data_IF_781917189381
#
_entry.id   IF_781917189381
#
_cell.length_a   1.000
_cell.length_b   1.000
_cell.length_c   1.000
_cell.angle_alpha   90.00
_cell.angle_beta   90.00
_cell.angle_gamma   90.00
#
_symmetry.space_group_name_H-M   'P 1'
#
loop_
_entity.id
_entity.type
_entity.pdbx_description
1 polymer ?
#
# COMPACT_ATOMS: atom_id res chain seq x y z
N UNK A 1 27.34 29.60 -19.36
CA UNK A 1 26.08 28.66 -18.52
C UNK A 1 25.19 28.65 -20.14
N UNK A 2 24.51 27.85 -20.31
CA UNK A 2 24.05 27.61 -21.58
C UNK A 2 22.12 28.42 -20.61
N UNK A 3 21.36 28.58 -20.80
CA UNK A 3 20.11 28.70 -20.75
C UNK A 3 18.95 27.20 -20.57
N UNK A 4 19.39 26.37 -21.49
CA UNK A 4 19.14 25.31 -21.66
C UNK A 4 19.61 24.16 -20.87
N UNK A 5 20.76 24.13 -20.03
CA UNK A 5 21.14 23.12 -18.84
C UNK A 5 20.26 23.69 -17.50
N UNK A 6 20.47 24.94 -17.07
CA UNK A 6 19.72 25.34 -15.92
C UNK A 6 18.41 25.06 -15.79
N UNK A 7 17.64 24.89 -16.96
CA UNK A 7 16.14 24.46 -17.35
C UNK A 7 16.01 22.91 -16.72
N UNK A 8 17.13 22.40 -17.12
CA UNK A 8 16.84 20.61 -17.49
C UNK A 8 17.31 20.07 -15.97
N UNK A 9 18.43 20.64 -15.30
CA UNK A 9 18.65 20.66 -13.93
C UNK A 9 17.42 20.69 -12.77
N UNK A 10 16.80 21.64 -13.27
CA UNK A 10 15.46 21.83 -12.32
C UNK A 10 14.28 21.06 -12.99
N UNK A 11 14.13 20.76 -13.75
CA UNK A 11 13.60 19.58 -14.33
C UNK A 11 13.68 18.54 -13.38
N UNK A 12 14.70 17.82 -13.83
CA UNK A 12 15.48 16.98 -12.97
C UNK A 12 15.04 16.84 -11.66
N UNK A 13 15.24 17.74 -10.90
CA UNK A 13 15.34 18.44 -9.27
C UNK A 13 13.89 18.11 -8.84
N UNK A 14 12.74 18.48 -9.60
CA UNK A 14 12.10 18.87 -9.45
C UNK A 14 11.13 17.26 -9.80
N UNK A 15 11.38 16.63 -10.41
CA UNK A 15 11.24 15.07 -11.11
C UNK A 15 11.59 14.15 -10.02
N UNK A 16 12.61 13.83 -9.62
CA UNK A 16 13.40 13.57 -8.32
C UNK A 16 12.67 13.77 -7.15
N UNK A 17 11.85 14.74 -6.65
CA UNK A 17 11.07 15.82 -5.77
C UNK A 17 10.30 14.95 -5.57
N UNK A 18 9.43 14.61 -6.85
CA UNK A 18 7.97 13.97 -6.93
C UNK A 18 7.98 12.30 -6.27
N UNK A 19 8.99 11.84 -7.38
CA UNK A 19 9.67 10.28 -6.81
C UNK A 19 9.65 10.18 -5.13
N UNK A 20 10.47 10.77 -4.54
CA UNK A 20 11.18 10.72 -3.58
C UNK A 20 9.95 10.87 -2.80
N UNK A 21 8.86 11.94 -3.05
CA UNK A 21 7.47 11.73 -2.02
C UNK A 21 6.49 10.71 -2.37
N UNK A 22 6.27 10.28 -3.50
CA UNK A 22 5.06 8.63 -3.63
C UNK A 22 6.48 7.65 -2.99
N UNK A 23 7.46 7.31 -2.92
CA UNK A 23 8.49 6.25 -2.16
C UNK A 23 8.01 6.73 -0.65
N UNK A 24 7.97 7.82 -0.04
CA UNK A 24 8.05 8.21 1.06
C UNK A 24 6.31 7.75 1.85
N UNK A 25 5.62 8.22 0.63
CA UNK A 25 4.08 7.97 1.27
C UNK A 25 4.01 6.35 1.05
N UNK A 26 4.50 5.61 0.13
CA UNK A 26 4.20 4.14 0.36
C UNK A 26 5.23 3.69 1.14
N UNK A 27 5.72 4.31 1.84
CA UNK A 27 6.74 3.77 3.53
C UNK A 27 6.11 4.00 4.42
N UNK A 28 5.24 5.28 4.48
CA UNK A 28 4.19 5.69 5.94
C UNK A 28 3.13 4.76 5.58
N UNK A 29 2.62 4.22 4.60
CA UNK A 29 1.83 3.48 4.86
C UNK A 29 1.86 2.07 4.75
N UNK A 30 2.93 1.83 4.19
CA UNK A 30 4.01 0.20 4.28
C UNK A 30 3.69 0.04 6.23
N UNK A 31 4.28 1.06 6.80
CA UNK A 31 4.39 1.18 8.39
C UNK A 31 3.52 0.89 9.16
N UNK A 32 2.48 1.52 8.50
CA UNK A 32 0.82 1.48 9.22
C UNK A 32 -0.26 0.60 8.24
N UNK A 33 0.07 -0.67 7.75
CA UNK A 33 -0.77 -1.08 6.72
C UNK A 33 -1.51 -2.43 7.68
N UNK A 34 -1.40 -2.45 8.85
CA UNK A 34 -2.22 -3.01 9.62
C UNK A 34 -3.58 -2.02 10.39
N UNK A 35 -2.75 -0.66 10.48
CA UNK A 35 -3.64 -0.07 11.52
C UNK A 35 -4.45 0.87 10.14
N UNK A 36 -3.72 1.13 8.78
CA UNK A 36 -4.26 2.40 7.78
C UNK A 36 -5.65 1.72 7.10
N UNK A 37 -5.98 2.34 7.18
CA UNK A 37 -8.10 2.80 6.27
C UNK A 37 -7.61 3.16 4.86
N UNK A 38 -6.91 4.05 5.07
CA UNK A 38 -6.77 5.15 3.72
C UNK A 38 -5.34 5.72 3.64
N UNK A 39 -4.82 6.16 2.96
CA UNK A 39 -4.35 7.24 2.42
C UNK A 39 -4.21 8.37 1.37
N UNK A 40 -3.52 9.61 1.42
CA UNK A 40 -3.53 10.48 0.73
C UNK A 40 -2.11 11.05 0.13
N UNK A 41 -1.82 11.57 -0.90
CA UNK A 41 -0.91 12.46 -1.43
C UNK A 41 -1.25 13.77 -1.83
N UNK A 42 -0.32 14.78 -1.94
CA UNK A 42 -0.58 16.28 -2.24
C UNK A 42 -2.20 16.72 -1.92
N UNK A 43 -2.45 16.39 -0.75
CA UNK A 43 -3.84 16.91 0.44
C UNK A 43 -3.72 18.44 0.95
N UNK A 44 -3.80 18.34 1.91
CA UNK A 44 -3.40 19.25 2.87
C UNK A 44 -1.79 19.11 3.27
N UNK A 45 -1.23 17.81 3.30
CA UNK A 45 0.21 17.55 3.73
C UNK A 45 0.78 16.61 2.75
N UNK A 46 2.05 16.85 2.19
CA UNK A 46 2.34 15.95 1.87
C UNK A 46 1.89 14.77 1.65
N UNK A 47 1.61 13.78 2.77
CA UNK A 47 1.21 12.67 2.65
C UNK A 47 0.21 12.43 3.84
N UNK A 48 -1.04 12.38 3.95
CA UNK A 48 -1.67 11.86 5.45
C UNK A 48 -1.95 10.49 4.88
N UNK A 49 -2.13 9.40 6.38
CA UNK A 49 -2.69 8.46 6.39
C UNK A 49 -3.72 8.41 7.71
N UNK A 50 -4.74 7.97 6.95
CA UNK A 50 -6.29 7.93 7.87
C UNK A 50 -6.28 6.45 8.54
N UNK A 51 -6.48 6.46 10.01
CA UNK A 51 -6.19 5.55 10.38
C UNK A 51 -7.75 4.45 10.92
N UNK A 52 -7.48 3.22 10.79
CA UNK A 52 -9.37 2.68 11.09
C UNK A 52 -10.15 3.14 12.50
N UNK A 53 -8.96 3.78 13.15
CA UNK A 53 -10.16 4.48 14.78
C UNK A 53 -10.40 5.79 13.83
N UNK A 54 -10.52 6.29 13.05
CA UNK A 54 -10.08 7.71 12.24
C UNK A 54 -9.03 8.67 12.72
N UNK A 55 -8.02 8.20 13.39
CA UNK A 55 -7.05 8.94 13.78
C UNK A 55 -6.18 8.99 12.83
N UNK A 56 -5.55 10.25 12.24
CA UNK A 56 -4.50 10.72 11.31
C UNK A 56 -3.00 10.37 11.21
N UNK A 57 -2.09 10.22 10.83
CA UNK A 57 -0.84 10.36 10.71
C UNK A 57 -0.47 11.44 9.59
N UNK A 58 0.43 12.73 9.66
CA UNK A 58 0.12 13.44 9.15
C UNK A 58 1.95 13.74 8.51
N UNK A 59 2.79 13.60 7.53
CA UNK A 59 3.89 13.22 7.00
C UNK A 59 4.24 14.61 5.98
N UNK A 60 5.65 15.15 5.65
CA UNK A 60 6.18 16.19 5.47
C UNK A 60 7.56 15.32 4.32
N UNK A 61 7.13 15.27 3.23
CA UNK A 61 8.69 14.21 2.37
C UNK A 61 9.48 15.49 1.47
N UNK A 62 10.58 15.88 1.72
CA UNK A 62 11.73 16.66 1.50
C UNK A 62 13.28 16.06 1.30
N UNK A 63 13.36 15.70 -0.17
CA UNK A 63 14.14 15.30 -0.73
C UNK A 63 15.93 16.44 -1.07
N UNK A 64 16.96 16.14 -1.06
CA UNK A 64 18.10 16.36 -1.76
C UNK A 64 18.88 15.82 -2.35
N UNK A 65 19.02 16.16 -4.37
CA UNK A 65 19.80 15.79 -5.05
C UNK A 65 21.27 15.57 -4.52
N UNK A 66 22.10 16.42 -3.68
CA UNK A 66 23.27 16.60 -3.53
C UNK A 66 22.98 15.60 -1.48
N UNK A 67 23.59 14.96 -0.95
CA UNK A 67 23.41 14.49 -0.02
C UNK A 67 24.20 15.17 0.92
N UNK A 68 25.62 15.37 0.33
CA UNK A 68 26.85 15.86 1.35
C UNK A 68 26.31 17.06 1.30
N UNK A 69 26.10 17.66 0.94
CA UNK A 69 25.63 19.33 0.79
C UNK A 69 25.26 19.45 2.04
N UNK A 70 25.86 20.96 1.97
CA UNK A 70 26.00 21.56 3.72
C UNK A 70 24.76 21.90 4.63
N UNK A 71 25.54 21.23 5.70
CA UNK A 71 24.35 21.00 6.75
C UNK A 71 23.25 21.51 7.29
N UNK A 72 23.48 22.96 7.29
CA UNK A 72 22.97 24.33 7.52
C UNK A 72 21.74 24.33 6.54
N UNK A 73 21.58 23.82 5.00
CA UNK A 73 20.68 23.52 4.38
C UNK A 73 19.85 22.69 4.86
N UNK A 74 20.59 21.23 5.46
CA UNK A 74 19.47 20.11 5.62
C UNK A 74 18.67 20.18 6.92
N UNK A 75 19.30 21.40 7.86
CA UNK A 75 18.98 21.92 9.14
C UNK A 75 17.28 22.94 8.73
N UNK A 76 17.57 23.71 7.44
CA UNK A 76 16.51 24.26 7.28
C UNK A 76 15.28 23.75 6.60
N UNK A 77 15.33 22.53 5.74
CA UNK A 77 14.68 22.06 4.98
C UNK A 77 13.80 21.08 6.11
N UNK A 78 14.47 20.88 7.41
CA UNK A 78 13.87 20.23 8.83
C UNK A 78 12.83 21.15 9.38
N UNK A 79 13.24 22.01 9.69
CA UNK A 79 12.13 23.52 10.19
C UNK A 79 11.48 23.73 9.07
N UNK A 80 11.49 23.59 7.68
CA UNK A 80 10.32 23.78 6.83
C UNK A 80 9.42 22.93 6.79
N UNK A 81 9.91 21.78 7.24
CA UNK A 81 8.76 20.56 7.50
C UNK A 81 7.90 20.76 8.59
N UNK A 82 8.60 20.66 9.66
CA UNK A 82 8.10 21.66 11.06
C UNK A 82 6.91 22.49 10.65
N UNK A 83 7.35 23.41 10.42
CA UNK A 83 6.25 24.22 10.08
C UNK A 83 4.98 23.87 9.43
N UNK A 84 4.97 23.34 8.17
CA UNK A 84 4.21 22.71 7.80
C UNK A 84 3.07 21.46 8.29
N UNK A 85 4.12 20.72 9.76
CA UNK A 85 3.62 19.77 9.90
C UNK A 85 2.29 20.33 11.88
N UNK A 86 3.47 21.64 11.71
CA UNK A 86 2.66 21.84 12.90
C UNK A 86 1.57 22.79 12.88
N UNK A 87 0.60 22.78 11.67
CA UNK A 87 -0.61 23.03 11.92
C UNK A 87 -1.40 21.84 11.97
N UNK A 88 -1.02 20.91 11.97
CA UNK A 88 -1.94 19.40 12.06
C UNK A 88 -1.92 18.96 13.44
N UNK A 89 -2.82 19.73 14.16
CA UNK A 89 -2.65 19.73 15.75
C UNK A 89 -3.54 18.26 16.29
N UNK A 90 -4.86 18.16 15.32
CA UNK A 90 -5.23 16.65 15.76
C UNK A 90 -4.57 15.56 15.33
N UNK A 91 -3.52 15.30 14.49
CA UNK A 91 -2.92 14.33 14.29
C UNK A 91 -2.07 13.75 15.36
N UNK A 92 -2.16 12.35 15.38
CA UNK A 92 -1.51 11.37 16.44
C UNK A 92 0.04 11.25 15.94
N UNK A 93 0.32 11.89 14.97
CA UNK A 93 1.66 11.48 14.52
C UNK A 93 2.48 12.30 13.43
N UNK A 94 3.82 13.19 13.50
CA UNK A 94 3.60 14.43 12.92
C UNK A 94 5.22 13.63 12.44
N UNK A 95 5.41 13.85 10.98
CA UNK A 95 6.77 12.82 10.72
C UNK A 95 7.41 14.12 9.44
N UNK A 96 8.31 14.43 9.55
CA UNK A 96 9.08 14.50 8.56
C UNK A 96 10.22 13.67 7.91
N UNK A 97 10.04 13.44 6.81
CA UNK A 97 11.04 12.56 5.97
C UNK A 97 11.84 12.89 4.96
N UNK A 98 13.15 12.59 4.80
CA UNK A 98 14.36 13.24 4.27
C UNK A 98 14.98 11.78 4.45
N UNK A 99 15.51 12.70 2.49
CA UNK A 99 17.22 11.19 2.04
C UNK A 99 18.72 12.12 2.79
N UNK A 100 18.29 12.75 3.42
CA UNK A 100 19.74 13.18 4.06
C UNK A 100 19.77 12.41 5.40
N UNK A 101 21.21 11.95 5.31
CA UNK A 101 21.78 11.19 6.34
C UNK A 101 22.10 12.01 7.16
N UNK A 102 22.37 13.52 7.62
CA UNK A 102 22.82 14.04 8.75
C UNK A 102 22.28 15.14 8.36
N UNK A 103 20.85 15.37 8.75
CA UNK A 103 20.24 16.75 8.11
C UNK A 103 20.26 17.10 9.63
N UNK A 104 20.64 16.66 10.84
CA UNK A 104 20.70 18.04 12.14
C UNK A 104 22.13 17.60 12.64
N UNK A 105 23.08 17.20 11.91
CA UNK A 105 24.59 17.04 12.32
C UNK A 105 24.87 15.17 12.31
N UNK A 106 26.42 15.80 12.97
CA UNK A 106 27.32 13.71 12.83
C UNK A 106 26.42 12.88 14.39
N UNK A 107 26.30 14.08 15.39
CA UNK A 107 26.13 13.25 16.23
C UNK A 107 24.70 12.53 16.44
N UNK A 108 23.34 12.55 15.19
CA UNK A 108 22.11 12.77 15.08
C UNK A 108 21.91 12.01 13.80
N UNK A 109 22.92 11.57 13.02
CA UNK A 109 23.25 10.84 11.83
C UNK A 109 22.05 9.78 12.07
N UNK A 110 21.52 9.30 10.61
CA UNK A 110 20.92 8.12 10.24
C UNK A 110 21.85 7.14 9.77
N UNK A 111 21.55 5.77 9.88
CA UNK A 111 22.33 4.93 9.85
C UNK A 111 21.88 4.65 8.15
N UNK A 112 23.21 4.20 7.55
CA UNK A 112 22.86 4.64 6.29
C UNK A 112 23.18 3.01 5.61
N UNK A 113 23.34 1.94 7.07
CA UNK A 113 22.64 0.59 6.63
C UNK A 113 21.37 -0.31 6.44
N UNK A 114 20.52 0.83 6.28
CA UNK A 114 19.09 0.49 6.32
C UNK A 114 18.39 1.36 5.12
N UNK A 115 17.41 1.31 5.01
CA UNK A 115 16.46 1.72 4.06
C UNK A 115 15.64 2.78 4.68
N UNK A 116 14.97 2.36 5.77
CA UNK A 116 14.40 3.30 6.75
C UNK A 116 14.74 3.43 8.05
N UNK A 117 15.49 4.41 8.26
CA UNK A 117 15.73 4.38 9.95
C UNK A 117 14.83 5.81 10.39
N UNK A 118 14.37 5.46 11.92
CA UNK A 118 13.58 6.60 12.64
C UNK A 118 14.15 6.73 13.94
N UNK A 119 13.80 8.24 13.62
CA UNK A 119 14.45 8.39 15.19
C UNK A 119 13.19 9.23 15.82
N UNK A 120 12.61 9.26 17.09
CA UNK A 120 11.79 9.87 17.88
C UNK A 120 12.75 11.00 18.09
N UNK A 121 11.97 12.28 18.45
CA UNK A 121 12.41 13.40 18.55
C UNK A 121 13.37 13.83 20.44
N UNK A 122 12.65 12.51 21.21
CA UNK A 122 12.86 12.10 22.21
C UNK A 122 14.86 11.86 22.55
N UNK A 123 14.75 10.56 21.16
CA UNK A 123 15.97 10.49 20.94
C UNK A 123 16.96 11.05 20.47
N UNK A 124 17.10 12.23 19.80
CA UNK A 124 18.02 13.66 19.21
C UNK A 124 18.53 13.51 20.42
N UNK A 125 19.91 14.15 20.25
CA UNK A 125 20.77 14.96 21.12
C UNK A 125 19.99 16.24 21.98
N UNK A 126 20.49 16.39 22.87
CA UNK A 126 20.03 17.82 23.71
C UNK A 126 20.18 18.61 23.39
N UNK A 127 21.51 18.88 22.96
CA UNK A 127 21.75 20.15 21.54
C UNK A 127 20.83 20.01 20.32
N UNK A 128 20.66 19.25 20.18
CA UNK A 128 19.66 19.24 18.65
C UNK A 128 18.14 19.36 19.04
N UNK A 129 17.70 18.67 19.99
CA UNK A 129 16.44 19.37 21.24
C UNK A 129 16.41 21.21 21.11
N UNK A 130 17.30 21.30 21.60
CA UNK A 130 17.27 22.65 22.23
C UNK A 130 17.08 23.32 21.05
N UNK A 131 18.00 23.12 19.82
CA UNK A 131 18.19 23.89 18.56
C UNK A 131 16.68 23.81 17.94
N UNK A 132 16.57 23.06 17.87
CA UNK A 132 14.92 22.54 17.56
C UNK A 132 13.82 23.23 18.23
N UNK A 133 13.71 23.40 19.24
CA UNK A 133 12.71 24.21 20.21
C UNK A 133 12.53 25.16 20.31
N UNK A 134 14.01 26.18 20.19
CA UNK A 134 14.74 27.54 20.33
C UNK A 134 13.83 27.91 18.85
N UNK A 135 14.13 27.38 17.61
CA UNK A 135 14.12 28.18 16.43
C UNK A 135 12.47 27.79 16.22
N UNK A 136 11.83 26.61 16.88
CA UNK A 136 10.24 26.71 16.55
C UNK A 136 9.54 28.09 16.98
N UNK A 137 10.16 28.00 18.12
CA UNK A 137 9.75 29.12 19.19
C UNK A 137 10.19 30.96 18.77
N UNK A 138 11.01 30.65 18.29
CA UNK A 138 11.59 32.16 17.59
C UNK A 138 10.75 32.14 16.28
N UNK A 139 10.23 31.38 15.61
CA UNK A 139 9.43 31.41 14.38
C UNK A 139 7.42 31.23 14.91
N UNK A 140 7.78 31.09 15.59
CA UNK A 140 5.69 30.90 16.64
C UNK A 140 5.07 29.60 15.95
N UNK A 141 6.04 28.36 15.99
CA UNK A 141 5.39 26.91 15.87
C UNK A 141 4.78 26.47 17.04
N UNK A 142 4.11 26.17 16.68
CA UNK A 142 3.64 25.36 18.27
C UNK A 142 3.00 23.97 17.74
N UNK A 143 4.29 23.06 17.81
CA UNK A 143 4.25 21.60 17.82
C UNK A 143 4.58 21.20 18.90
N UNK A 144 3.78 20.19 18.86
CA UNK A 144 3.42 18.75 19.93
C UNK A 144 4.88 17.44 19.75
N UNK A 145 6.09 17.91 20.45
CA UNK A 145 7.29 17.09 20.18
C UNK A 145 7.18 15.68 20.37
N UNK A 146 6.65 15.38 21.54
CA UNK A 146 5.98 13.54 21.90
C UNK A 146 5.09 13.17 20.55
N UNK A 147 4.58 13.92 19.47
CA UNK A 147 4.29 13.08 18.54
C UNK A 147 4.98 13.40 17.38
N UNK A 148 6.21 14.46 17.33
CA UNK A 148 7.26 14.67 16.33
C UNK A 148 8.54 13.29 15.73
N UNK A 149 8.23 12.91 14.93
CA UNK A 149 9.16 12.09 14.62
C UNK A 149 10.12 12.19 13.40
N UNK A 150 10.96 11.60 13.02
CA UNK A 150 12.30 12.07 12.08
C UNK A 150 12.35 10.46 11.12
N UNK A 151 12.44 10.57 10.10
CA UNK A 151 12.50 9.89 9.20
C UNK A 151 13.56 9.87 7.84
N UNK A 152 14.45 8.64 8.20
CA UNK A 152 15.61 8.59 6.82
C UNK A 152 14.80 7.79 5.94
N UNK A 153 14.90 8.06 4.41
CA UNK A 153 14.58 7.27 3.85
C UNK A 153 15.62 6.99 2.67
N UNK A 154 16.46 5.64 2.76
CA UNK A 154 17.59 5.83 1.59
C UNK A 154 17.32 6.03 0.15
N UNK A 155 17.38 6.88 -0.26
CA UNK A 155 16.77 7.32 -2.29
C UNK A 155 17.91 7.83 -2.76
N UNK A 156 18.72 7.26 -3.00
CA UNK A 156 19.91 7.68 -3.55
C UNK A 156 20.56 6.63 -5.04
N UNK A 157 21.37 7.12 -5.57
CA UNK A 157 22.31 6.33 -6.59
C UNK A 157 21.65 5.97 -7.78
N UNK A 158 22.08 4.86 -8.76
CA UNK A 158 21.41 4.50 -10.02
C UNK A 158 19.93 3.91 -9.95
N UNK A 159 20.00 2.96 -8.94
CA UNK A 159 18.58 2.60 -8.57
C UNK A 159 17.60 2.53 -7.05
N UNK A 160 17.48 4.00 -6.83
CA UNK A 160 16.89 4.28 -5.43
C UNK A 160 15.74 3.43 -5.09
N UNK A 161 15.02 2.67 -6.00
CA UNK A 161 14.03 1.82 -5.71
C UNK A 161 14.25 0.37 -5.36
N UNK A 162 15.80 0.00 -5.43
CA UNK A 162 16.04 -1.46 -5.71
C UNK A 162 15.64 -1.57 -3.46
N UNK A 163 16.17 -0.26 -2.99
CA UNK A 163 15.92 -0.32 -2.07
C UNK A 163 14.71 -1.03 -0.98
N UNK A 164 13.83 -0.04 -2.23
CA UNK A 164 12.16 -0.02 -1.78
C UNK A 164 11.94 -1.24 -1.95
N UNK A 165 12.27 -2.37 -3.22
CA UNK A 165 11.94 -3.25 -3.42
C UNK A 165 11.89 -4.59 -2.43
N UNK A 166 13.43 -4.52 -1.89
CA UNK A 166 13.76 -5.23 -0.42
C UNK A 166 13.43 -4.83 0.41
N UNK A 167 13.01 -4.03 1.22
CA UNK A 167 11.83 -3.51 2.09
C UNK A 167 10.29 -3.91 2.07
N UNK A 168 10.05 -3.34 0.61
CA UNK A 168 8.40 -4.42 0.60
C UNK A 168 8.66 -5.48 0.54
N UNK A 169 9.45 -6.42 -0.23
CA UNK A 169 9.33 -7.72 -0.20
C UNK A 169 8.99 -8.46 1.66
N UNK A 170 10.58 -7.43 2.80
CA UNK A 170 10.51 -8.23 3.59
C UNK A 170 8.83 -7.40 5.05
N UNK A 171 8.34 -6.77 3.88
CA UNK A 171 6.84 -6.72 4.44
C UNK A 171 5.62 -7.39 4.19
N UNK A 172 5.76 -7.76 3.14
CA UNK A 172 5.06 -8.71 2.39
C UNK A 172 5.28 -10.29 2.68
N UNK A 173 6.63 -10.71 3.09
CA UNK A 173 7.06 -11.86 3.22
C UNK A 173 5.92 -13.27 3.88
N UNK A 174 5.41 -12.78 4.61
CA UNK A 174 3.57 -13.79 5.24
C UNK A 174 3.16 -14.24 3.84
N UNK A 175 3.06 -13.14 2.74
CA UNK A 175 1.35 -12.84 1.67
C UNK A 175 2.42 -13.50 1.05
N UNK A 176 3.51 -13.59 0.68
CA UNK A 176 4.75 -14.15 -0.96
C UNK A 176 5.43 -14.82 -0.49
N UNK A 177 5.91 -15.85 0.93
CA UNK A 177 6.76 -17.15 0.96
C UNK A 177 7.26 -17.76 0.20
N UNK A 178 6.39 -18.06 -1.02
CA UNK A 178 7.09 -18.79 -1.71
C UNK A 178 6.81 -18.27 -3.51
N UNK A 179 7.19 -16.79 -3.09
CA UNK A 179 7.52 -16.00 -4.41
C UNK A 179 6.15 -15.76 -5.75
N UNK A 180 5.30 -15.56 -5.40
CA UNK A 180 3.86 -16.08 -6.24
C UNK A 180 3.74 -14.92 -7.06
N UNK A 181 4.49 -13.79 -6.99
CA UNK A 181 4.47 -12.63 -7.59
C UNK A 181 6.13 -11.67 -7.59
N UNK A 182 6.35 -11.02 -8.66
CA UNK A 182 7.69 -10.41 -8.77
C UNK A 182 7.16 -9.04 -7.68
N UNK A 183 7.46 -8.47 -6.73
CA UNK A 183 7.70 -7.88 -5.87
C UNK A 183 7.98 -6.36 -6.37
N UNK A 184 9.14 -6.00 -7.44
CA UNK A 184 8.74 -5.10 -8.42
C UNK A 184 7.80 -4.64 -9.05
N UNK A 185 7.48 -5.69 -9.77
CA UNK A 185 6.00 -5.81 -10.69
C UNK A 185 5.07 -5.15 -9.69
N UNK A 186 4.81 -5.64 -8.37
CA UNK A 186 3.95 -4.97 -7.51
C UNK A 186 4.17 -3.49 -6.72
N UNK A 187 5.09 -3.32 -6.90
CA UNK A 187 6.12 -2.03 -6.18
C UNK A 187 5.87 -0.46 -7.49
N UNK A 188 6.20 -1.34 -8.68
CA UNK A 188 5.48 -0.06 -9.45
C UNK A 188 4.00 -0.20 -9.80
N UNK A 189 3.57 -1.06 -9.74
CA UNK A 189 2.30 -0.90 -9.45
C UNK A 189 1.64 0.15 -8.90
N UNK A 190 1.99 -0.22 -7.18
CA UNK A 190 1.69 0.89 -6.25
C UNK A 190 2.05 1.68 -6.32
N UNK A 191 3.33 2.42 -6.65
CA UNK A 191 3.78 3.88 -7.41
C UNK A 191 2.96 4.48 -8.10
N UNK A 192 2.49 3.84 -9.17
CA UNK A 192 1.54 4.26 -10.11
C UNK A 192 -0.13 5.18 -9.86
N UNK A 193 0.12 3.91 -9.21
CA UNK A 193 -1.82 4.36 -8.03
C UNK A 193 -1.98 5.71 -7.34
N UNK A 194 -0.68 5.40 -6.45
CA UNK A 194 -0.29 6.92 -5.57
C UNK A 194 0.02 7.85 -6.65
N UNK A 195 0.72 7.92 -7.99
CA UNK A 195 1.02 8.85 -8.70
C UNK A 195 -0.29 9.50 -9.17
N UNK A 196 -0.96 8.12 -10.06
CA UNK A 196 -2.37 9.29 -10.02
C UNK A 196 -3.11 10.26 -9.76
N UNK A 197 -3.09 9.36 -7.77
CA UNK A 197 -4.09 9.86 -7.10
C UNK A 197 -3.55 11.13 -6.72
N UNK A 198 -1.82 10.93 -6.82
CA UNK A 198 -2.00 12.60 -6.15
C UNK A 198 -2.08 13.64 -7.16
N UNK A 199 -2.44 13.60 -8.42
CA UNK A 199 -2.59 14.10 -9.41
C UNK A 199 -4.13 14.77 -9.24
N UNK A 200 -4.81 14.27 -8.65
CA UNK A 200 -6.52 14.07 -8.41
C UNK A 200 -6.81 14.04 -6.51
N UNK A 201 -6.79 15.75 -6.31
CA UNK A 201 -6.11 16.15 -4.81
C UNK A 201 -7.24 15.64 -3.65
N UNK A 202 -8.27 15.17 -4.59
CA UNK A 202 -9.50 14.80 -3.66
C UNK A 202 -9.45 13.40 -3.48
N UNK A 203 -8.66 12.84 -3.91
CA UNK A 203 -8.45 11.16 -3.90
C UNK A 203 -7.85 10.38 -3.03
N UNK A 204 -8.59 9.89 -2.12
CA UNK A 204 -7.97 8.62 -1.10
C UNK A 204 -7.74 7.70 -1.98
N UNK A 205 -6.16 6.74 -1.23
CA UNK A 205 -6.19 5.16 -1.55
C UNK A 205 -7.03 4.75 -0.33
N UNK A 206 -7.99 3.79 -0.72
CA UNK A 206 -8.48 3.06 0.36
C UNK A 206 -7.45 1.73 0.20
N UNK A 207 -6.83 1.39 1.51
CA UNK A 207 -6.28 0.22 1.76
C UNK A 207 -6.64 -1.06 1.03
N UNK A 208 -7.99 -1.45 1.07
CA UNK A 208 -8.29 -2.13 0.15
C UNK A 208 -8.40 -2.45 -1.05
N UNK A 209 -7.87 -1.44 -1.90
CA UNK A 209 -8.19 -1.37 -3.07
C UNK A 209 -6.49 -1.95 -3.42
N UNK A 210 -5.68 -1.38 -2.18
CA UNK A 210 -4.05 -1.94 -2.48
C UNK A 210 -3.93 -3.46 -1.98
N UNK A 211 -5.25 -4.49 -1.08
CA UNK A 211 -4.94 -5.58 -1.00
C UNK A 211 -5.41 -6.26 -2.41
N UNK A 212 -6.81 -5.61 -2.84
CA UNK A 212 -7.20 -6.11 -4.11
C UNK A 212 -5.93 -6.34 -4.98
N UNK A 213 -5.15 -5.34 -6.07
CA UNK A 213 -4.32 -5.40 -6.34
C UNK A 213 -3.05 -6.50 -6.24
N UNK A 214 -2.88 -7.01 -4.85
CA UNK A 214 -1.58 -7.80 -4.04
C UNK A 214 -2.72 -9.22 -4.40
N UNK A 215 -4.00 -9.49 -3.98
CA UNK A 215 -4.27 -10.65 -4.54
C UNK A 215 -4.17 -10.48 -6.24
N UNK A 216 -4.79 -9.89 -6.89
CA UNK A 216 -5.08 -10.10 -8.40
C UNK A 216 -3.91 -10.67 -8.77
N UNK A 217 -2.51 -10.41 -8.22
CA UNK A 217 -0.85 -10.49 -8.44
C UNK A 217 -0.30 -12.18 -8.55
N UNK A 218 -1.50 -13.12 -7.33
CA UNK A 218 -1.19 -14.70 -7.12
C UNK A 218 -1.32 -15.20 -8.23
N UNK A 219 -2.67 -15.06 -8.91
CA UNK A 219 -3.13 -15.72 -10.27
C UNK A 219 -2.23 -16.03 -11.38
N UNK A 220 -2.38 -17.36 -11.25
CA UNK A 220 -1.35 -17.93 -12.20
C UNK A 220 -2.26 -18.90 -13.40
N UNK A 221 -2.11 -19.05 -14.21
CA UNK A 221 -2.55 -19.69 -15.20
C UNK A 221 -2.66 -21.33 -14.84
N UNK A 222 -1.62 -21.79 -14.77
CA UNK A 222 -1.28 -23.12 -14.09
C UNK A 222 -1.86 -24.05 -13.15
N UNK A 223 -2.83 -22.36 -12.10
CA UNK A 223 -3.74 -22.86 -10.91
C UNK A 223 -5.23 -22.92 -11.30
N UNK A 224 -5.60 -22.18 -12.49
CA UNK A 224 -6.95 -21.81 -13.19
C UNK A 224 -7.09 -23.06 -13.83
N UNK A 225 -6.06 -24.31 -14.66
CA UNK A 225 -6.47 -25.44 -14.76
C UNK A 225 -6.54 -26.01 -13.41
N UNK A 226 -5.72 -26.40 -12.43
CA UNK A 226 -6.45 -27.24 -11.18
C UNK A 226 -7.61 -27.26 -10.75
N UNK A 227 -7.93 -25.62 -10.68
CA UNK A 227 -9.22 -25.35 -10.09
C UNK A 227 -10.65 -25.75 -10.66
N UNK A 228 -10.34 -25.75 -12.28
CA UNK A 228 -11.47 -26.07 -13.04
C UNK A 228 -11.63 -27.82 -13.13
N UNK A 229 -10.21 -28.52 -12.99
CA UNK A 229 -10.36 -29.78 -13.10
C UNK A 229 -11.25 -29.89 -10.86
N UNK A 230 -10.93 -28.99 -10.25
CA UNK A 230 -11.46 -29.53 -8.96
C UNK A 230 -12.84 -29.28 -8.64
N UNK A 231 -13.44 -28.03 -9.13
CA UNK A 231 -14.58 -28.05 -9.29
C UNK A 231 -15.69 -29.35 -10.54
N UNK A 232 -14.92 -29.42 -11.25
CA UNK A 232 -15.28 -30.59 -12.34
C UNK A 232 -16.22 -29.72 -13.65
N UNK A 233 -15.74 -28.19 -13.71
CA UNK A 233 -16.29 -27.37 -14.50
C UNK A 233 -15.54 -28.12 -16.35
N UNK A 234 -16.42 -27.95 -17.43
CA UNK A 234 -16.09 -27.80 -18.80
C UNK A 234 -16.08 -26.87 -18.95
N UNK A 235 -15.19 -26.00 -19.85
CA UNK A 235 -14.79 -24.34 -19.94
C UNK A 235 -14.07 -24.33 -21.41
N UNK A 236 -14.68 -24.04 -22.28
CA UNK A 236 -14.12 -23.76 -23.52
C UNK A 236 -12.77 -22.99 -23.22
N UNK A 237 -11.64 -23.30 -23.93
CA UNK A 237 -10.58 -22.74 -24.03
C UNK A 237 -10.14 -21.19 -24.04
N UNK A 238 -11.16 -20.63 -24.98
CA UNK A 238 -11.45 -18.93 -24.69
C UNK A 238 -11.83 -18.42 -23.47
N UNK A 239 -12.84 -19.14 -22.52
CA UNK A 239 -12.91 -18.84 -21.71
C UNK A 239 -11.94 -18.47 -20.47
N UNK A 240 -10.67 -19.67 -20.41
CA UNK A 240 -9.65 -19.29 -19.66
C UNK A 240 -9.06 -18.12 -20.06
N UNK A 241 -8.72 -17.83 -21.37
CA UNK A 241 -7.61 -16.50 -21.26
C UNK A 241 -8.97 -15.16 -21.42
N UNK A 242 -10.63 -15.46 -21.32
CA UNK A 242 -11.39 -14.51 -20.97
C UNK A 242 -11.10 -13.81 -19.26
N UNK A 243 -10.89 -15.28 -18.46
CA UNK A 243 -10.92 -15.20 -17.16
C UNK A 243 -10.06 -14.60 -16.42
N UNK A 244 -8.94 -15.11 -16.98
CA UNK A 244 -7.52 -14.39 -16.88
C UNK A 244 -7.34 -12.67 -17.05
N UNK A 245 -7.75 -12.35 -17.99
CA UNK A 245 -7.49 -10.83 -18.63
C UNK A 245 -8.74 -9.98 -17.68
N UNK A 246 -10.03 -10.87 -17.38
CA UNK A 246 -11.10 -10.31 -16.79
C UNK A 246 -10.51 -10.12 -15.37
N UNK A 247 -9.95 -10.92 -14.36
CA UNK A 247 -9.17 -10.95 -13.21
C UNK A 247 -7.64 -9.96 -13.39
N UNK A 248 -7.16 -9.98 -14.42
CA UNK A 248 -5.77 -8.87 -14.30
C UNK A 248 -6.42 -7.82 -14.19
N UNK A 249 -7.59 -7.34 -15.31
CA UNK A 249 -7.69 -5.93 -15.34
C UNK A 249 -8.88 -5.13 -14.52
N UNK A 250 -9.87 -6.12 -14.38
CA UNK A 250 -11.22 -5.47 -13.21
C UNK A 250 -11.07 -5.65 -11.65
N UNK A 251 -10.53 -7.01 -10.93
CA UNK A 251 -10.38 -7.58 -9.85
C UNK A 251 -9.52 -6.53 -9.08
N UNK A 252 -8.22 -6.13 -9.86
CA UNK A 252 -7.27 -5.49 -9.72
C UNK A 252 -7.40 -3.50 -9.21
N UNK A 253 -8.76 -2.91 -9.51
CA UNK A 253 -9.08 -1.93 -9.76
C UNK A 253 -10.56 -1.34 -8.85
N UNK A 254 -11.00 -2.39 -8.28
CA UNK A 254 -12.42 -2.29 -7.18
C UNK A 254 -11.50 -2.45 -5.77
N UNK A 255 -12.17 -1.21 -5.21
CA UNK A 255 -11.64 -1.23 -3.86
C UNK A 255 -12.51 -2.50 -2.35
N UNK A 256 -13.75 -2.52 -3.25
CA UNK A 256 -14.83 -3.41 -2.21
C UNK A 256 -14.25 -5.18 -2.87
N UNK A 257 -13.73 -5.28 -3.72
CA UNK A 257 -13.36 -6.88 -4.12
C UNK A 257 -12.65 -7.85 -3.11
N UNK A 258 -11.57 -6.97 -2.25
CA UNK A 258 -11.12 -7.67 -0.87
C UNK A 258 -12.27 -7.78 0.35
N UNK A 259 -13.38 -7.25 0.22
CA UNK A 259 -14.51 -7.53 0.87
C UNK A 259 -15.10 -8.64 0.50
N UNK A 260 -15.64 -8.86 -0.64
CA UNK A 260 -16.06 -10.08 -1.12
C UNK A 260 -15.12 -11.17 -1.32
N UNK A 261 -14.32 -11.30 -1.47
CA UNK A 261 -12.84 -12.37 -1.04
C UNK A 261 -13.00 -12.64 0.44
N UNK A 262 -13.19 -11.72 1.71
CA UNK A 262 -13.50 -12.01 2.90
C UNK A 262 -14.48 -12.99 3.29
N UNK A 263 -15.43 -12.57 2.38
CA UNK A 263 -17.10 -12.90 2.68
C UNK A 263 -17.28 -14.10 2.32
N UNK A 264 -16.73 -14.46 0.68
CA UNK A 264 -16.74 -15.53 0.43
C UNK A 264 -16.08 -17.10 1.15
N UNK A 265 -14.67 -16.25 1.44
CA UNK A 265 -13.70 -17.24 2.44
C UNK A 265 -14.33 -17.63 3.66
N UNK A 266 -15.16 -16.69 4.44
CA UNK A 266 -15.60 -17.10 5.67
C UNK A 266 -17.21 -17.68 5.64
N UNK A 267 -17.62 -17.58 4.49
CA UNK A 267 -18.93 -18.51 4.12
C UNK A 267 -18.40 -20.02 3.50
N UNK A 268 -17.55 -20.19 3.11
CA UNK A 268 -16.59 -21.11 2.92
C UNK A 268 -16.10 -21.89 4.12
N UNK A 269 -15.81 -21.79 4.87
CA UNK A 269 -15.33 -21.97 6.43
C UNK A 269 -16.45 -22.66 7.50
N UNK A 270 -17.42 -21.68 7.23
CA UNK A 270 -18.79 -21.96 7.84
C UNK A 270 -19.04 -23.71 7.05
N UNK A 271 -18.99 -23.55 5.72
CA UNK A 271 -19.38 -24.62 4.99
C UNK A 271 -18.76 -26.17 5.35
N UNK A 272 -17.73 -25.60 4.77
CA UNK A 272 -16.69 -26.87 5.34
C UNK A 272 -16.60 -27.51 7.06
N UNK A 273 -16.70 -26.66 7.90
CA UNK A 273 -16.78 -27.04 9.08
C UNK A 273 -18.36 -27.73 9.61
N UNK A 274 -19.57 -27.17 8.96
CA UNK A 274 -20.57 -27.60 8.93
C UNK A 274 -20.85 -29.02 8.75
N UNK A 275 -20.43 -29.23 7.00
CA UNK A 275 -21.03 -30.24 6.44
C UNK A 275 -19.65 -31.23 6.12
N UNK A 276 -18.16 -31.07 6.74
CA UNK A 276 -17.04 -32.15 7.08
C UNK A 276 -17.00 -32.59 5.88
N UNK A 277 -17.01 -31.97 3.88
CA UNK A 277 -16.75 -32.86 3.21
C UNK A 277 -15.64 -33.46 2.74
N UNK A 278 -15.15 -34.25 2.04
CA UNK A 278 -14.46 -34.99 1.50
C UNK A 278 -13.47 -33.90 0.96
N UNK A 279 -12.23 -33.79 1.71
CA UNK A 279 -11.19 -32.94 0.49
C UNK A 279 -11.20 -32.69 -0.58
N UNK A 280 -11.15 -33.77 -1.40
CA UNK A 280 -11.66 -33.64 -2.85
C UNK A 280 -12.98 -32.99 -3.67
N UNK A 281 -13.81 -33.22 -2.65
CA UNK A 281 -15.34 -32.75 -3.07
C UNK A 281 -15.63 -31.60 -2.47
N UNK A 282 -14.87 -30.35 -1.51
CA UNK A 282 -15.44 -29.98 -0.52
C UNK A 282 -15.24 -28.34 -2.01
N UNK A 283 -14.20 -28.13 -2.82
CA UNK A 283 -14.47 -27.01 -3.48
C UNK A 283 -15.59 -27.05 -4.25
N UNK A 284 -16.26 -28.21 -5.32
CA UNK A 284 -17.38 -28.23 -5.98
C UNK A 284 -18.69 -28.31 -5.05
N UNK A 285 -18.71 -28.81 -4.27
CA UNK A 285 -19.73 -28.96 -3.16
C UNK A 285 -20.28 -27.36 -2.98
N UNK A 286 -18.99 -27.06 -2.39
CA UNK A 286 -19.19 -25.72 -2.05
C UNK A 286 -20.06 -24.43 -3.05
N UNK A 287 -19.21 -24.97 -3.94
CA UNK A 287 -19.40 -23.83 -5.42
C UNK A 287 -21.26 -24.05 -5.68
N UNK A 288 -21.20 -25.16 -5.93
CA UNK A 288 -22.67 -25.70 -6.33
C UNK A 288 -23.79 -25.23 -5.36
N UNK A 289 -23.54 -25.77 -3.96
CA UNK A 289 -24.23 -24.94 -3.47
C UNK A 289 -24.44 -23.39 -3.19
N UNK A 290 -23.25 -22.92 -2.94
CA UNK A 290 -23.15 -21.10 -3.04
C UNK A 290 -23.71 -20.74 -3.82
N UNK A 291 -23.71 -21.03 -5.72
CA UNK A 291 -24.31 -20.83 -6.76
C UNK A 291 -26.05 -21.34 -6.73
N UNK A 292 -26.43 -22.41 -5.99
CA UNK A 292 -28.09 -22.54 -5.84
C UNK A 292 -28.49 -21.58 -5.10
N UNK A 293 -27.70 -21.24 -4.21
CA UNK A 293 -28.38 -20.31 -2.89
C UNK A 293 -29.24 -18.64 -3.28
N UNK A 294 -30.16 -18.49 -3.17
CA UNK A 294 -30.92 -17.34 -3.44
C UNK A 294 -30.58 -16.57 -2.14
N UNK A 295 -29.62 -17.01 -1.27
CA UNK A 295 -29.36 -15.93 0.01
C UNK A 295 -27.51 -15.77 -0.93
N UNK A 296 -27.36 -16.17 -1.69
CA UNK A 296 -25.63 -14.87 -2.15
C UNK A 296 -25.79 -13.17 -1.16
N UNK A 297 -24.97 -12.84 -0.42
CA UNK A 297 -24.90 -11.72 -0.09
C UNK A 297 -24.88 -10.75 -1.14
N UNK A 298 -26.18 -9.62 -0.70
CA UNK A 298 -26.29 -8.48 -1.50
C UNK A 298 -24.73 -8.11 -2.04
N UNK A 299 -23.97 -7.71 -1.33
CA UNK A 299 -23.06 -6.95 -1.94
C UNK A 299 -22.05 -7.85 -3.18
N UNK A 300 -22.52 -9.38 -2.93
CA UNK A 300 -21.81 -10.16 -3.92
C UNK A 300 -22.80 -9.94 -5.01
N UNK A 301 -24.02 -9.87 -5.43
CA UNK A 301 -25.13 -9.84 -6.17
C UNK A 301 -24.55 -8.40 -6.79
N UNK A 302 -24.93 -7.64 -6.10
CA UNK A 302 -24.11 -6.45 -6.72
C UNK A 302 -23.50 -5.87 -7.08
N UNK A 303 -21.80 -7.04 -7.18
CA UNK A 303 -20.52 -6.57 -7.58
C UNK A 303 -20.94 -7.09 -8.35
N UNK A 304 -21.33 -8.35 -9.23
CA UNK A 304 -21.71 -9.62 -9.99
C UNK A 304 -22.62 -8.81 -11.43
N UNK A 305 -23.58 -7.70 -10.67
CA UNK A 305 -24.67 -7.01 -11.63
C UNK A 305 -24.36 -6.15 -12.34
N UNK A 306 -23.70 -5.38 -11.38
CA UNK A 306 -22.54 -4.02 -11.85
C UNK A 306 -21.87 -4.30 -12.99
N UNK A 307 -20.96 -5.57 -13.51
CA UNK A 307 -20.00 -6.15 -14.35
C UNK A 307 -21.00 -6.44 -15.31
N UNK A 308 -22.54 -7.24 -15.32
CA UNK A 308 -22.97 -8.02 -16.55
C UNK A 308 -23.90 -7.12 -17.37
N UNK A 309 -23.75 -5.63 -16.96
CA UNK A 309 -24.39 -4.60 -18.06
C UNK A 309 -23.45 -4.93 -19.35
N UNK A 310 -22.31 -5.46 -19.10
CA UNK A 310 -21.20 -4.93 -20.75
C UNK A 310 -20.75 -6.55 -21.01
N UNK A 311 -20.52 -7.17 -20.15
CA UNK A 311 -20.43 -8.77 -20.99
C UNK A 311 -21.08 -10.00 -19.72
N UNK A 312 -22.23 -10.49 -20.18
CA UNK A 312 -22.96 -11.59 -19.75
C UNK A 312 -21.95 -12.70 -19.74
N UNK A 313 -21.68 -12.80 -18.14
CA UNK A 313 -21.04 -13.41 -17.32
C UNK A 313 -21.44 -14.67 -17.20
N UNK A 314 -20.79 -15.98 -17.85
CA UNK A 314 -22.28 -16.93 -17.72
C UNK A 314 -21.44 -17.50 -15.86
N UNK A 315 -22.81 -18.30 -15.29
CA UNK A 315 -22.74 -18.77 -14.60
C UNK A 315 -21.50 -19.52 -14.17
N UNK A 316 -20.73 -20.64 -15.10
CA UNK A 316 -19.67 -21.12 -14.89
C UNK A 316 -18.15 -20.23 -14.72
N UNK A 317 -18.71 -18.99 -15.02
CA UNK A 317 -17.14 -17.55 -14.97
C UNK A 317 -17.51 -17.54 -13.32
N UNK A 318 -18.94 -17.19 -12.30
CA UNK A 318 -19.07 -17.21 -11.16
C UNK A 318 -18.49 -18.48 -10.84
N UNK A 319 -19.04 -19.31 -10.83
CA UNK A 319 -18.49 -20.63 -10.03
C UNK A 319 -17.13 -21.14 -10.48
N UNK A 320 -16.28 -20.57 -11.49
CA UNK A 320 -14.54 -20.41 -11.79
C UNK A 320 -14.02 -18.83 -10.40
N UNK A 321 -14.74 -18.46 -10.48
CA UNK A 321 -14.07 -17.40 -9.32
C UNK A 321 -14.31 -17.46 -7.64
N UNK A 322 -15.48 -17.63 -7.29
CA UNK A 322 -15.99 -18.48 -5.91
C UNK A 322 -14.60 -19.62 -5.84
N UNK A 323 -14.81 -20.37 -6.44
CA UNK A 323 -13.77 -21.74 -6.78
C UNK A 323 -12.19 -21.36 -6.34
N UNK A 324 -11.88 -20.00 -7.38
CA UNK A 324 -10.36 -19.74 -6.86
C UNK A 324 -10.35 -18.96 -6.00
N UNK A 325 -11.07 -18.01 -5.51
CA UNK A 325 -10.86 -17.23 -3.94
C UNK A 325 -11.17 -18.48 -2.65
N UNK A 326 -11.56 -19.66 -2.90
CA UNK A 326 -11.87 -20.42 -1.97
C UNK A 326 -10.19 -21.17 -1.59
N UNK A 327 -10.04 -21.60 -3.37
CA UNK A 327 -8.75 -22.02 -3.41
C UNK A 327 -7.56 -21.23 -2.87
N UNK A 328 -7.52 -20.10 -3.06
CA UNK A 328 -6.82 -19.37 -2.40
C UNK A 328 -7.05 -18.38 -1.06
N UNK A 329 -7.42 -19.42 -0.20
CA UNK A 329 -7.86 -18.67 1.32
C UNK A 329 -6.99 -18.54 1.87
N UNK A 330 -5.92 -19.05 1.86
CA UNK A 330 -4.70 -18.97 3.21
C UNK A 330 -4.05 -17.43 2.48
N UNK A 331 -3.94 -17.30 1.21
CA UNK A 331 -3.03 -15.83 0.48
C UNK A 331 -4.46 -14.98 1.15
N UNK A 332 -5.92 -14.68 0.90
CA UNK A 332 -6.77 -14.10 1.52
C UNK A 332 -6.22 -14.04 3.13
N UNK A 333 -6.49 -15.19 3.75
CA UNK A 333 -6.27 -15.10 5.52
C UNK A 333 -4.86 -13.86 5.95
N UNK A 334 -3.59 -14.62 4.78
CA UNK A 334 -2.43 -13.72 5.35
C UNK A 334 -2.36 -12.00 5.01
N UNK A 335 -3.20 -11.49 3.78
CA UNK A 335 -3.47 -10.48 3.62
C UNK A 335 -4.28 -9.99 4.81
N UNK A 336 -5.27 -10.48 5.01
CA UNK A 336 -6.43 -9.74 5.88
C UNK A 336 -5.77 -9.54 7.31
N UNK A 337 -4.45 -10.99 8.02
CA UNK A 337 -4.03 -10.87 9.02
C UNK A 337 -2.65 -9.33 8.71
N UNK A 338 -1.83 -9.18 7.93
CA UNK A 338 -0.89 -8.69 7.38
C UNK A 338 -1.26 -6.95 7.90
N UNK A 339 -2.69 -6.70 7.31
CA UNK A 339 -3.44 -5.56 7.04
C UNK A 339 -4.54 -5.60 7.90
N UNK A 340 -4.42 -6.17 9.19
CA UNK A 340 -5.38 -5.99 10.33
C UNK A 340 -6.78 -5.90 10.30
N UNK A 341 -7.54 -6.93 9.04
CA UNK A 341 -8.65 -6.88 9.03
C UNK A 341 -9.09 -8.10 9.66
N UNK A 342 -9.64 -8.04 11.05
CA UNK A 342 -9.96 -9.10 11.96
C UNK A 342 -11.10 -9.16 11.62
N UNK A 343 -11.61 -10.47 11.92
CA UNK A 343 -13.29 -10.93 12.39
C UNK A 343 -13.87 -10.21 13.18
N UNK A 344 -14.94 -9.12 12.28
CA UNK A 344 -15.78 -8.61 13.29
C UNK A 344 -16.63 -9.35 13.51
#
# INVERSE_FOLDING_TARGET
MNKKEINSSSANAQSNGWTFQYVAALVVFLENMGLAKQFCVEGTEDIVVILKNNEKICAQAKSGLDQDSIVSLHFDRIMLSIETLAANTDAIQLISISNFHKPLGDDDAFSYMQFLDKKNFENLTTKTQNKIKQKSEEKGYMLDFNKFKLWFIRFEGAEPEQGLAHYLNSKLEKINPNQYFSVDDLMEKWLNIIQLNARDKENNIETEMICGTLFGKVLNSTQLSQIIKLIDLELDPCYEEDFERFFKNYFSRNSQIFKIYTLITADYDVFVNNTKPKKREQYKLFVESYCKQENIPNDIKTFFENYDEKEQLSLDFYKLFIAYVCYKKNVVNSIREVFGYEDN
#
